data_IF_254778877488
#
_entry.id   IF_254778877488
#
_cell.length_a   1.000
_cell.length_b   1.000
_cell.length_c   1.000
_cell.angle_alpha   90.00
_cell.angle_beta   90.00
_cell.angle_gamma   90.00
#
_symmetry.space_group_name_H-M   'P 1'
#
loop_
_entity.id
_entity.type
_entity.pdbx_description
1 polymer ?
#
# COMPACT_ATOMS: atom_id res chain seq x y z
N UNK A 1 -17.24 -11.11 -16.58
CA UNK A 1 -17.68 -10.64 -15.60
C UNK A 1 -16.70 -9.56 -14.86
N UNK A 2 -16.83 -8.01 -16.28
CA UNK A 2 -15.83 -6.84 -16.14
C UNK A 2 -16.27 -5.80 -15.44
N UNK A 3 -18.29 -5.74 -15.74
CA UNK A 3 -18.99 -4.88 -15.30
C UNK A 3 -19.19 -4.43 -13.75
N UNK A 4 -19.35 -5.38 -13.15
CA UNK A 4 -19.50 -5.30 -11.45
C UNK A 4 -18.97 -4.45 -10.52
N UNK A 5 -17.53 -5.21 -10.82
CA UNK A 5 -15.84 -4.53 -10.40
C UNK A 5 -15.95 -3.28 -10.74
N UNK A 6 -15.98 -2.62 -11.67
CA UNK A 6 -16.47 -1.52 -12.55
C UNK A 6 -17.64 -0.38 -11.40
N UNK A 7 -18.51 -0.82 -11.47
CA UNK A 7 -19.30 -0.63 -10.69
C UNK A 7 -19.17 -0.65 -8.98
N UNK A 8 -18.83 -1.02 -8.29
CA UNK A 8 -18.14 -0.91 -7.28
C UNK A 8 -17.55 0.02 -6.89
N UNK A 9 -16.54 0.23 -7.96
CA UNK A 9 -15.28 1.23 -7.07
C UNK A 9 -15.56 2.66 -7.68
N UNK A 10 -17.06 2.85 -8.41
CA UNK A 10 -17.63 4.04 -9.08
C UNK A 10 -18.38 4.64 -7.57
N UNK A 11 -19.15 3.60 -6.97
CA UNK A 11 -19.51 3.79 -5.41
C UNK A 11 -18.62 4.07 -4.44
N UNK A 12 -17.56 3.41 -4.59
CA UNK A 12 -15.94 3.65 -3.51
C UNK A 12 -15.99 5.00 -3.88
N UNK A 13 -15.82 5.61 -4.88
CA UNK A 13 -15.59 7.08 -5.04
C UNK A 13 -16.34 8.35 -4.19
N UNK A 14 -17.64 8.15 -3.54
CA UNK A 14 -18.12 8.21 -2.85
C UNK A 14 -17.57 8.95 -1.44
N UNK A 15 -16.97 8.33 -1.08
CA UNK A 15 -15.94 8.51 0.34
C UNK A 15 -14.81 9.09 0.35
N UNK A 16 -13.64 8.92 -0.94
CA UNK A 16 -12.72 9.11 -0.72
C UNK A 16 -12.33 10.51 -0.70
N UNK A 17 -11.05 10.83 0.14
CA UNK A 17 -10.28 12.48 0.00
C UNK A 17 -10.26 12.86 -1.43
N UNK A 18 -10.24 14.11 -1.93
CA UNK A 18 -10.19 15.21 -2.75
C UNK A 18 -9.42 14.33 -4.21
N UNK A 19 -10.12 14.11 -4.95
CA UNK A 19 -9.75 13.79 -6.63
C UNK A 19 -8.22 14.12 -6.93
N UNK A 20 -8.31 15.27 -6.67
CA UNK A 20 -6.46 15.69 -6.25
C UNK A 20 -5.59 14.88 -5.92
N UNK A 21 -5.94 14.46 -4.56
CA UNK A 21 -5.17 13.28 -3.61
C UNK A 21 -4.61 12.12 -3.98
N UNK A 22 -5.83 11.66 -4.73
CA UNK A 22 -5.72 10.43 -5.64
C UNK A 22 -5.04 10.39 -6.95
N UNK A 23 -5.25 11.11 -7.43
CA UNK A 23 -4.57 11.64 -8.91
C UNK A 23 -3.02 12.05 -8.88
N UNK A 24 -2.37 12.27 -7.63
CA UNK A 24 -1.62 12.82 -7.72
C UNK A 24 -0.54 11.59 -6.74
N UNK A 25 -1.21 10.82 -6.07
CA UNK A 25 -0.54 9.53 -5.38
C UNK A 25 -0.60 8.45 -6.84
N UNK A 26 -1.37 8.77 -7.32
CA UNK A 26 -1.53 7.41 -8.48
C UNK A 26 -0.58 7.95 -9.60
N UNK A 27 0.07 9.13 -9.72
CA UNK A 27 1.01 9.55 -10.71
C UNK A 27 2.60 9.43 -9.80
N UNK A 28 2.42 8.90 -8.74
CA UNK A 28 3.41 8.91 -7.51
C UNK A 28 3.88 7.17 -8.09
N UNK A 29 2.51 6.35 -7.69
CA UNK A 29 2.40 5.05 -8.02
C UNK A 29 2.79 4.62 -9.77
N UNK A 30 2.56 5.45 -10.69
CA UNK A 30 3.29 4.64 -11.83
C UNK A 30 4.36 5.40 -11.90
N UNK A 31 5.09 6.15 -11.43
CA UNK A 31 6.76 6.30 -11.40
C UNK A 31 7.38 5.43 -10.38
N UNK A 32 6.52 5.23 -9.26
CA UNK A 32 7.61 3.67 -8.45
C UNK A 32 7.90 2.32 -9.23
N UNK A 33 6.48 2.34 -10.15
CA UNK A 33 6.47 0.83 -10.67
C UNK A 33 7.43 1.10 -12.17
N UNK A 34 7.07 1.89 -12.70
CA UNK A 34 7.88 2.24 -13.82
C UNK A 34 7.45 1.24 -14.83
N UNK A 35 8.22 0.61 -15.44
CA UNK A 35 7.95 -0.87 -16.32
C UNK A 35 7.60 -2.13 -15.49
N UNK A 36 8.28 -2.02 -14.55
CA UNK A 36 7.84 -3.08 -13.54
C UNK A 36 6.23 -3.77 -13.50
N UNK A 37 6.03 -4.87 -13.06
CA UNK A 37 5.03 -5.70 -13.30
C UNK A 37 4.81 -5.54 -11.49
N UNK A 38 3.32 -5.27 -11.35
CA UNK A 38 3.08 -5.39 -9.94
C UNK A 38 2.71 -6.93 -9.70
N UNK A 39 2.66 -7.48 -8.75
CA UNK A 39 2.30 -9.06 -8.20
C UNK A 39 2.62 -8.82 -6.97
N UNK A 40 1.75 -10.22 -6.01
CA UNK A 40 1.55 -9.99 -4.64
C UNK A 40 3.25 -9.89 -3.46
N UNK A 41 3.84 -10.16 -4.72
CA UNK A 41 5.08 -10.55 -4.07
C UNK A 41 5.90 -9.07 -3.70
N UNK A 42 5.40 -7.73 -4.90
CA UNK A 42 5.82 -6.76 -4.29
C UNK A 42 4.82 -5.50 -3.95
N UNK A 43 3.42 -5.82 -4.15
CA UNK A 43 2.83 -4.44 -3.75
C UNK A 43 2.63 -4.18 -1.83
N UNK A 44 2.95 -5.32 -1.21
CA UNK A 44 3.57 -4.46 0.46
C UNK A 44 4.76 -3.57 0.20
N UNK A 45 5.76 -3.72 -0.69
CA UNK A 45 6.60 -2.96 -0.87
C UNK A 45 6.30 -1.84 -1.03
N UNK A 46 5.25 -1.60 -2.61
CA UNK A 46 4.81 -0.81 -3.00
C UNK A 46 3.84 -0.07 -2.23
N UNK A 47 2.89 -0.29 -1.48
CA UNK A 47 1.96 0.00 -0.38
C UNK A 47 2.96 0.88 0.67
N UNK A 48 3.94 0.20 0.64
CA UNK A 48 4.93 0.92 2.09
C UNK A 48 5.11 2.40 1.37
N UNK A 49 5.82 2.23 0.36
CA UNK A 49 6.61 3.67 -0.02
C UNK A 49 5.44 4.30 -1.28
N UNK A 50 4.32 3.79 -0.50
CA UNK A 50 2.95 4.96 -1.23
C UNK A 50 2.43 5.60 0.59
N UNK A 51 3.14 4.48 1.25
CA UNK A 51 1.97 5.65 2.97
C UNK A 51 3.62 6.63 3.12
N UNK A 52 5.01 6.27 2.91
CA UNK A 52 5.53 7.83 3.25
C UNK A 52 5.43 8.67 2.21
N UNK A 53 4.72 8.03 0.99
CA UNK A 53 4.30 9.72 -0.16
C UNK A 53 3.11 10.11 0.86
N UNK A 54 2.01 9.93 1.28
CA UNK A 54 0.56 10.07 1.65
C UNK A 54 1.31 10.76 2.70
N UNK A 55 1.86 10.39 3.93
CA UNK A 55 2.15 11.11 5.06
C UNK A 55 3.00 12.75 5.25
N UNK A 56 2.93 12.88 3.69
CA UNK A 56 3.43 14.54 3.38
C UNK A 56 1.81 15.09 3.28
N UNK A 57 1.04 14.62 2.95
CA UNK A 57 -0.16 15.34 2.76
C UNK A 57 -0.57 15.45 3.89
N UNK A 58 -0.92 16.92 4.45
CA UNK A 58 -0.63 17.59 5.82
C UNK A 58 -2.86 17.25 5.69
N UNK A 59 -3.39 17.36 4.66
CA UNK A 59 -4.95 17.95 4.52
C UNK A 59 -5.63 16.42 5.10
N UNK A 60 -4.73 15.06 5.22
CA UNK A 60 -4.95 13.67 5.48
C UNK A 60 -4.76 13.24 6.60
N UNK A 61 -5.66 12.36 7.47
CA UNK A 61 -5.64 11.60 9.07
C UNK A 61 -5.34 10.29 8.42
N UNK A 62 -4.81 9.94 9.55
CA UNK A 62 -4.47 7.91 9.52
C UNK A 62 -5.42 7.12 8.29
N UNK A 63 -6.75 7.13 8.93
CA UNK A 63 -7.41 6.13 8.10
C UNK A 63 -7.46 6.57 6.94
N UNK A 64 -7.37 8.10 6.27
CA UNK A 64 -7.93 8.49 5.01
C UNK A 64 -7.02 8.33 4.45
N UNK A 65 -5.26 8.44 4.90
CA UNK A 65 -4.20 8.37 4.08
C UNK A 65 -4.21 6.52 3.64
N UNK A 66 -4.78 5.41 4.63
CA UNK A 66 -4.63 4.26 4.55
C UNK A 66 -5.67 3.29 3.25
N UNK A 67 -7.09 4.31 3.25
CA UNK A 67 -7.77 4.44 2.68
C UNK A 67 -7.71 4.37 1.24
N UNK A 68 -6.96 6.14 1.28
CA UNK A 68 -6.01 6.13 0.02
C UNK A 68 -5.03 5.93 -0.95
N UNK A 69 -4.35 5.10 0.09
CA UNK A 69 -3.33 4.39 -0.73
C UNK A 69 -4.01 2.52 -0.99
N UNK A 70 -4.71 2.26 -0.58
CA UNK A 70 -5.68 0.90 -0.51
C UNK A 70 -6.50 1.16 -2.01
N UNK A 71 -6.92 2.30 -2.07
CA UNK A 71 -7.79 2.80 -3.09
C UNK A 71 -6.93 2.55 -4.77
N UNK A 72 -5.95 3.69 -4.50
CA UNK A 72 -4.92 3.86 -5.50
C UNK A 72 -4.51 2.67 -6.17
N UNK A 73 -4.38 1.58 -5.19
CA UNK A 73 -3.69 0.23 -5.80
C UNK A 73 -4.58 -0.44 -6.36
N UNK A 74 -5.81 -0.57 -5.98
CA UNK A 74 -6.81 -1.05 -6.66
C UNK A 74 -7.00 -0.48 -7.87
N UNK A 75 -7.57 0.84 -8.12
CA UNK A 75 -7.07 1.61 -9.23
C UNK A 75 -6.21 1.22 -10.06
N UNK A 76 -5.07 1.13 -10.10
CA UNK A 76 -3.97 0.48 -10.35
C UNK A 76 -4.08 -1.00 -11.14
N UNK A 77 -4.56 -1.62 -10.08
CA UNK A 77 -4.57 -3.44 -10.47
C UNK A 77 -5.84 -3.61 -11.97
N UNK A 78 -6.79 -2.52 -11.40
CA UNK A 78 -8.08 -2.59 -12.52
C UNK A 78 -7.59 -1.98 -13.54
N UNK A 79 -6.74 -1.08 -13.54
CA UNK A 79 -5.99 -0.08 -14.71
C UNK A 79 -5.11 -0.90 -15.79
N UNK A 80 -4.62 -2.12 -14.70
CA UNK A 80 -3.50 -2.25 -15.97
C UNK A 80 -3.40 -3.80 -15.71
N UNK A 81 -4.32 -4.34 -15.19
CA UNK A 81 -4.19 -6.06 -15.16
C UNK A 81 -5.57 -6.81 -15.67
N UNK A 82 -6.00 -7.72 -16.09
CA UNK A 82 -7.11 -8.46 -16.69
C UNK A 82 -7.40 -10.22 -16.16
N UNK A 83 -8.88 -10.22 -15.42
CA UNK A 83 -8.56 -11.67 -15.46
C UNK A 83 -8.50 -12.09 -14.40
N UNK A 84 -7.59 -13.51 -14.19
CA UNK A 84 -7.63 -14.16 -13.00
C UNK A 84 -6.31 -13.34 -12.30
N UNK A 85 -5.36 -12.82 -12.34
CA UNK A 85 -3.98 -12.02 -12.16
C UNK A 85 -4.87 -10.81 -11.23
N UNK A 86 -6.00 -9.93 -12.03
CA UNK A 86 -6.49 -8.92 -11.59
C UNK A 86 -7.34 -9.26 -10.20
N UNK A 87 -8.19 -10.40 -10.52
CA UNK A 87 -8.85 -11.04 -9.37
C UNK A 87 -8.18 -11.46 -7.92
N UNK A 88 -7.19 -11.70 -8.44
CA UNK A 88 -6.54 -12.33 -7.61
C UNK A 88 -5.70 -11.40 -6.54
N UNK A 89 -5.54 -9.99 -7.14
CA UNK A 89 -4.69 -9.43 -6.41
C UNK A 89 -5.59 -8.17 -6.16
N UNK A 90 -7.20 -8.03 -5.96
CA UNK A 90 -7.79 -7.28 -5.42
C UNK A 90 -8.37 -8.26 -4.13
N UNK A 91 -8.59 -9.20 -4.04
CA UNK A 91 -8.92 -10.10 -3.12
C UNK A 91 -7.51 -10.12 -2.04
N UNK A 92 -6.42 -9.86 -2.56
CA UNK A 92 -4.98 -10.22 -1.68
C UNK A 92 -5.47 -8.60 -1.18
N UNK A 93 -5.24 -7.35 -1.74
CA UNK A 93 -5.33 -5.97 -1.62
C UNK A 93 -6.60 -5.93 -0.29
N UNK A 94 -7.73 -6.34 -0.83
CA UNK A 94 -8.63 -6.36 0.10
C UNK A 94 -8.54 -6.89 1.47
N UNK A 95 -8.36 -8.10 1.81
CA UNK A 95 -8.17 -9.30 2.30
C UNK A 95 -7.20 -8.83 3.76
N UNK A 96 -6.04 -8.73 2.77
CA UNK A 96 -4.48 -8.66 3.98
C UNK A 96 -3.71 -7.43 4.30
N UNK A 97 -4.28 -6.56 2.61
CA UNK A 97 -3.51 -5.47 2.81
C UNK A 97 -3.57 -4.51 4.30
N UNK A 98 -4.82 -4.30 4.36
CA UNK A 98 -5.23 -3.60 5.80
C UNK A 98 -4.91 -3.61 6.81
N UNK A 99 -4.53 -4.81 7.05
CA UNK A 99 -4.25 -5.38 8.15
C UNK A 99 -2.25 -5.14 8.18
N UNK A 100 -1.66 -5.63 7.18
CA UNK A 100 -0.27 -5.24 6.81
C UNK A 100 -0.14 -3.86 6.86
N UNK A 101 -0.94 -2.79 6.54
CA UNK A 101 -0.69 -1.51 6.87
C UNK A 101 -0.08 -1.24 8.38
N UNK A 102 -1.29 -1.71 8.81
CA UNK A 102 -1.66 -1.27 10.03
C UNK A 102 -0.40 -1.71 11.02
N UNK A 103 0.30 -3.24 10.56
CA UNK A 103 1.18 -3.60 11.52
C UNK A 103 2.27 -2.94 11.04
N UNK A 104 2.44 -2.31 10.05
CA UNK A 104 3.66 -1.52 9.48
C UNK A 104 3.94 -0.10 10.41
N UNK A 105 2.44 0.29 10.74
CA UNK A 105 2.63 1.68 11.32
C UNK A 105 2.59 1.46 12.67
N UNK A 106 2.33 0.56 13.08
CA UNK A 106 2.32 -0.04 14.97
C UNK A 106 4.06 -0.35 14.93
N UNK A 107 4.20 -0.89 14.20
CA UNK A 107 6.34 -1.22 14.57
C UNK A 107 6.45 0.47 14.16
N UNK A 108 6.42 1.26 12.71
CA UNK A 108 6.75 2.67 13.22
C UNK A 108 6.51 3.46 14.58
N UNK A 109 5.31 3.41 14.97
CA UNK A 109 5.02 4.01 16.57
C UNK A 109 5.47 3.32 17.59
N UNK A 110 6.26 2.11 17.13
CA UNK A 110 7.24 1.37 18.08
C UNK A 110 6.02 0.58 19.27
N UNK A 111 4.92 0.71 18.64
CA UNK A 111 3.60 -0.25 18.95
C UNK A 111 3.63 -2.09 19.78
N UNK A 112 4.88 -2.03 18.23
CA UNK A 112 5.53 -3.73 17.89
C UNK A 112 6.78 -3.68 18.32
N UNK A 113 7.64 -4.03 19.14
CA UNK A 113 8.66 -4.13 18.79
C UNK A 113 9.32 -5.09 18.29
N UNK A 114 10.44 -4.98 17.30
CA UNK A 114 11.17 -6.06 16.69
C UNK A 114 12.27 -6.16 17.30
N UNK A 115 11.92 -7.22 18.20
CA UNK A 115 13.14 -7.82 18.86
C UNK A 115 14.28 -8.68 17.96
N UNK A 116 15.29 -7.71 17.22
CA UNK A 116 16.25 -8.08 17.02
C UNK A 116 17.38 -8.48 18.09
N UNK A 117 17.87 -9.61 18.22
CA UNK A 117 18.64 -10.16 18.55
C UNK A 117 19.72 -9.57 18.45
N UNK A 118 20.48 -8.68 19.13
CA UNK A 118 21.47 -7.99 18.97
C UNK A 118 22.83 -9.08 19.75
N UNK A 119 23.27 -9.66 18.33
CA UNK A 119 24.09 -10.95 18.51
C UNK A 119 25.28 -9.99 19.46
N UNK A 120 25.24 -10.37 20.81
CA UNK A 120 26.29 -9.98 21.79
C UNK A 120 27.93 -9.75 20.59
N UNK A 121 28.70 -8.84 20.75
CA UNK A 121 29.86 -8.08 20.44
C UNK A 121 30.99 -9.69 21.32
N UNK A 122 30.74 -10.39 21.03
CA UNK A 122 32.02 -11.52 21.08
C UNK A 122 32.95 -11.48 20.54
N UNK A 123 34.14 -10.92 21.08
CA UNK A 123 35.59 -10.67 20.45
C UNK A 123 35.60 -9.55 20.63
N UNK A 124 35.92 -8.96 21.65
CA UNK A 124 37.11 -7.92 22.34
C UNK A 124 38.32 -8.73 23.06
N UNK A 125 38.76 -10.10 22.60
CA UNK A 125 40.03 -10.39 22.52
C UNK A 125 40.91 -10.90 21.66
N UNK A 126 41.82 -9.97 20.94
CA UNK A 126 42.98 -10.61 21.00
C UNK A 126 43.82 -9.14 20.66
N UNK A 127 45.14 -9.05 20.97
CA UNK A 127 46.13 -8.06 20.76
C UNK A 127 46.33 -6.48 21.58
#
# INVERSE_FOLDING_TARGET
MTDETKVALKEVELSLPASDSVDRLYESLSRIIGDKKVTTVNIVLIATNLMKIVEKYPDLHGTQKKSLVIHVLKRFVVDHLDGEAESSLILFIDMFLPSVIDTIISVDKKEVAIKIKKGFKACFTCC
#
